data_IF_129008870176
#
_entry.id   IF_129008870176
#
_cell.length_a   1.000
_cell.length_b   1.000
_cell.length_c   1.000
_cell.angle_alpha   90.00
_cell.angle_beta   90.00
_cell.angle_gamma   90.00
#
_symmetry.space_group_name_H-M   'P 1'
#
loop_
_entity.id
_entity.type
_entity.pdbx_description
1 polymer ?
#
# COMPACT_ATOMS: atom_id res chain seq x y z
N UNK A 1 -5.51 11.24 -13.89
CA UNK A 1 -6.48 10.66 -13.72
C UNK A 1 -6.71 9.72 -12.88
N UNK A 2 -7.41 9.34 -11.85
CA UNK A 2 -8.06 8.05 -11.33
C UNK A 2 -8.69 7.01 -12.64
N UNK A 3 -8.43 5.95 -13.16
CA UNK A 3 -9.96 5.17 -13.64
C UNK A 3 -9.78 3.77 -12.71
N UNK A 4 -11.58 4.40 -11.84
CA UNK A 4 -11.81 3.05 -10.98
C UNK A 4 -12.76 2.47 -11.90
N UNK A 5 -12.30 0.81 -11.10
CA UNK A 5 -12.90 -0.35 -11.84
C UNK A 5 -13.89 -0.75 -10.69
N UNK A 6 -15.23 -1.10 -10.73
CA UNK A 6 -16.25 -1.86 -9.45
C UNK A 6 -17.86 -2.05 -10.31
N UNK A 7 -18.40 -2.57 -9.61
CA UNK A 7 -19.32 -2.91 -9.85
C UNK A 7 -20.45 -1.52 -9.57
N UNK A 8 -21.33 -1.59 -10.99
CA UNK A 8 -22.26 -0.19 -10.97
C UNK A 8 -22.45 0.05 -9.68
N UNK A 9 -22.99 -1.00 -8.54
CA UNK A 9 -23.33 -0.47 -7.19
C UNK A 9 -22.73 0.79 -6.55
N UNK A 10 -21.21 1.07 -6.65
CA UNK A 10 -20.00 1.46 -5.99
C UNK A 10 -20.16 2.58 -6.91
N UNK A 11 -20.56 2.92 -7.92
CA UNK A 11 -20.38 4.23 -8.72
C UNK A 11 -20.49 5.51 -7.64
N UNK A 12 -21.67 5.46 -7.42
CA UNK A 12 -22.23 6.69 -6.65
C UNK A 12 -21.21 7.09 -5.65
N UNK A 13 -21.09 6.21 -4.28
CA UNK A 13 -20.47 6.42 -3.14
C UNK A 13 -18.35 6.63 -3.80
N UNK A 14 -18.10 5.94 -4.70
CA UNK A 14 -16.72 6.17 -5.06
C UNK A 14 -16.71 7.63 -5.49
N UNK A 15 -17.46 7.95 -6.44
CA UNK A 15 -17.05 9.08 -7.36
C UNK A 15 -17.31 10.26 -6.41
N UNK A 16 -18.35 10.51 -5.51
CA UNK A 16 -18.82 11.22 -4.60
C UNK A 16 -17.32 11.83 -3.41
N UNK A 17 -16.98 10.88 -3.02
CA UNK A 17 -16.34 10.69 -2.05
C UNK A 17 -14.32 10.99 -2.52
N UNK A 18 -13.96 10.50 -3.71
CA UNK A 18 -12.66 10.29 -4.27
C UNK A 18 -12.51 12.34 -4.96
N UNK A 19 -14.33 12.73 -5.48
CA UNK A 19 -14.22 14.06 -5.84
C UNK A 19 -14.30 14.84 -4.80
N UNK A 20 -14.41 14.52 -3.43
CA UNK A 20 -14.28 15.63 -2.32
C UNK A 20 -12.72 15.53 -1.79
N UNK A 21 -11.99 14.81 -2.12
CA UNK A 21 -11.21 14.37 -2.03
C UNK A 21 -9.92 14.84 -2.97
N UNK A 22 -10.31 15.95 -4.22
CA UNK A 22 -10.08 16.49 -4.80
C UNK A 22 -9.42 15.53 -5.61
N UNK A 23 -9.36 14.44 -6.13
CA UNK A 23 -9.20 13.56 -7.00
C UNK A 23 -10.02 13.02 -8.34
N UNK A 24 -10.02 13.70 -9.43
CA UNK A 24 -10.55 13.27 -10.86
C UNK A 24 -10.62 11.93 -11.36
N UNK A 25 -11.44 11.08 -10.94
CA UNK A 25 -12.02 9.66 -11.16
C UNK A 25 -12.75 9.37 -12.11
N UNK A 26 -12.84 8.59 -13.29
CA UNK A 26 -13.84 7.74 -14.30
C UNK A 26 -13.99 6.63 -14.24
N UNK A 27 -15.44 6.67 -13.66
CA UNK A 27 -15.81 4.72 -13.29
C UNK A 27 -16.15 4.17 -15.21
N UNK A 28 -15.72 3.05 -15.13
CA UNK A 28 -16.02 1.67 -15.77
C UNK A 28 -16.39 0.49 -14.51
N UNK A 29 -17.55 -0.36 -15.40
CA UNK A 29 -18.26 -1.39 -14.48
C UNK A 29 -17.38 -2.08 -14.50
N UNK A 30 -16.74 -2.89 -13.46
CA UNK A 30 -16.08 -4.30 -13.68
C UNK A 30 -16.37 -5.32 -14.77
N UNK A 31 -16.10 -5.88 -15.71
CA UNK A 31 -16.10 -7.17 -15.79
C UNK A 31 -16.52 -8.05 -15.14
N UNK A 32 -16.96 -9.34 -15.35
CA UNK A 32 -17.01 -10.80 -15.06
C UNK A 32 -15.70 -11.11 -14.55
N UNK A 33 -15.52 -11.62 -13.40
CA UNK A 33 -13.62 -11.83 -13.48
C UNK A 33 -13.49 -13.34 -14.51
N UNK A 34 -12.73 -13.19 -15.14
CA UNK A 34 -12.48 -15.14 -15.80
C UNK A 34 -11.28 -15.93 -15.03
N UNK A 35 -10.89 -16.93 -15.58
CA UNK A 35 -9.89 -17.84 -14.62
C UNK A 35 -8.55 -17.25 -14.83
N UNK A 36 -8.67 -16.57 -15.96
CA UNK A 36 -7.38 -15.62 -16.17
C UNK A 36 -6.18 -15.41 -15.39
N UNK A 37 -5.20 -15.34 -15.78
CA UNK A 37 -3.70 -14.09 -14.93
C UNK A 37 -4.51 -12.95 -14.77
N UNK A 38 -4.87 -12.38 -15.60
CA UNK A 38 -5.70 -10.87 -15.62
C UNK A 38 -7.30 -10.98 -15.54
N UNK A 39 -8.09 -11.49 -14.60
CA UNK A 39 -9.33 -12.07 -14.20
C UNK A 39 -10.19 -10.84 -14.87
N UNK A 40 -9.53 -9.53 -14.83
CA UNK A 40 -10.78 -8.55 -15.43
C UNK A 40 -10.15 -8.02 -16.35
N UNK A 41 -9.38 -8.24 -17.14
CA UNK A 41 -8.91 -7.55 -18.52
C UNK A 41 -8.30 -6.53 -18.73
N UNK A 42 -7.45 -6.14 -17.16
CA UNK A 42 -7.55 -4.83 -16.89
C UNK A 42 -6.30 -4.15 -17.94
N UNK A 43 -5.39 -5.20 -18.43
CA UNK A 43 -4.28 -5.00 -19.45
C UNK A 43 -5.31 -4.30 -20.54
N UNK A 44 -6.10 -4.86 -21.28
CA UNK A 44 -7.01 -4.42 -22.21
C UNK A 44 -7.80 -3.37 -22.12
N UNK A 45 -8.33 -3.20 -20.86
CA UNK A 45 -8.74 -1.74 -20.54
C UNK A 45 -7.59 -0.47 -20.41
N UNK A 46 -6.91 -0.83 -19.69
CA UNK A 46 -5.65 0.36 -19.52
C UNK A 46 -5.38 0.45 -20.95
N UNK A 47 -5.31 -0.36 -22.12
CA UNK A 47 -4.79 -0.27 -23.00
C UNK A 47 -5.75 1.18 -24.65
N UNK A 48 -7.09 0.82 -23.89
CA UNK A 48 -8.67 1.37 -24.59
C UNK A 48 -8.86 2.54 -24.17
N UNK A 49 -8.47 2.87 -22.72
CA UNK A 49 -8.25 4.40 -22.16
C UNK A 49 -7.87 5.58 -23.25
N UNK A 50 -8.38 6.24 -23.45
CA UNK A 50 -7.73 7.68 -24.53
C UNK A 50 -7.35 8.86 -23.53
N UNK A 51 -6.06 8.54 -22.99
CA UNK A 51 -5.43 9.31 -21.89
C UNK A 51 -4.67 8.71 -20.91
N UNK A 52 -3.44 9.47 -20.99
CA UNK A 52 -2.55 8.93 -19.81
C UNK A 52 -3.19 8.43 -18.13
N UNK A 53 -3.90 7.44 -18.40
CA UNK A 53 -4.36 7.02 -16.57
C UNK A 53 -3.19 7.19 -15.77
N UNK A 54 -3.13 7.79 -14.60
CA UNK A 54 -1.98 7.63 -14.15
C UNK A 54 -2.27 6.33 -12.82
N UNK A 55 -3.40 6.16 -12.38
CA UNK A 55 -3.54 4.88 -11.76
C UNK A 55 -4.74 4.11 -11.98
N UNK A 56 -5.24 2.90 -11.41
CA UNK A 56 -6.32 2.41 -11.64
C UNK A 56 -6.56 1.92 -9.75
N UNK A 57 -7.86 1.60 -9.54
CA UNK A 57 -8.19 1.34 -8.57
C UNK A 57 -9.56 0.19 -8.93
N UNK A 58 -9.53 -0.65 -8.67
CA UNK A 58 -10.00 -2.14 -8.54
C UNK A 58 -10.79 -2.20 -7.68
N UNK A 59 -11.89 -2.70 -7.57
CA UNK A 59 -13.24 -2.72 -6.50
C UNK A 59 -13.23 -4.77 -6.47
N UNK A 60 -12.90 -5.24 -5.90
CA UNK A 60 -12.47 -7.15 -6.07
C UNK A 60 -13.88 -7.37 -4.98
N UNK A 61 -14.42 -8.67 -5.20
CA UNK A 61 -15.18 -9.49 -4.25
C UNK A 61 -13.96 -9.99 -2.85
N UNK A 62 -14.67 -10.08 -1.65
CA UNK A 62 -13.75 -9.75 -0.41
C UNK A 62 -13.16 -11.49 -0.29
N UNK A 63 -13.63 -12.57 -0.69
CA UNK A 63 -13.08 -13.62 -0.76
C UNK A 63 -11.85 -14.16 -1.40
N UNK A 64 -11.66 -12.85 -2.52
CA UNK A 64 -10.66 -13.42 -3.09
C UNK A 64 -9.03 -12.50 -2.63
N UNK A 65 -7.94 -13.56 -2.84
CA UNK A 65 -6.70 -13.00 -2.37
C UNK A 65 -6.11 -11.60 -3.82
N UNK A 66 -5.13 -10.90 -3.12
CA UNK A 66 -4.54 -9.85 -3.78
C UNK A 66 -4.12 -10.11 -4.95
N UNK A 67 -3.54 -11.23 -5.01
CA UNK A 67 -2.73 -12.13 -6.17
C UNK A 67 -3.34 -12.92 -7.18
N UNK A 68 -4.61 -12.97 -6.66
CA UNK A 68 -5.25 -13.88 -7.73
C UNK A 68 -6.67 -12.61 -8.60
N UNK A 69 -6.53 -11.20 -8.07
CA UNK A 69 -7.35 -10.41 -8.91
C UNK A 69 -6.14 -9.70 -10.25
N UNK A 70 -5.10 -8.94 -9.75
CA UNK A 70 -4.26 -8.37 -10.33
C UNK A 70 -2.71 -9.26 -10.97
N UNK A 71 -2.47 -8.87 -11.84
CA UNK A 71 -1.24 -10.01 -12.58
C UNK A 71 -0.09 -9.06 -11.49
N UNK A 72 -0.02 -8.24 -11.28
CA UNK A 72 1.31 -7.39 -10.78
C UNK A 72 0.93 -5.54 -10.50
N UNK A 73 1.15 -4.88 -9.28
CA UNK A 73 1.48 -3.70 -8.85
C UNK A 73 1.24 -2.69 -10.11
N UNK A 74 1.58 -3.14 -11.65
CA UNK A 74 1.60 -2.18 -12.88
C UNK A 74 1.20 -3.26 -13.70
N UNK A 75 0.06 -2.90 -14.69
CA UNK A 75 -0.43 -3.26 -15.28
C UNK A 75 -0.23 -1.94 -16.56
N UNK A 76 0.15 -2.50 -17.67
CA UNK A 76 0.50 -1.76 -18.58
C UNK A 76 0.96 -0.01 -18.77
N UNK A 77 1.64 -0.16 -17.77
CA UNK A 77 2.41 1.34 -17.07
C UNK A 77 1.81 1.73 -16.54
N UNK A 78 0.60 1.26 -15.83
CA UNK A 78 -0.23 1.99 -15.02
C UNK A 78 -0.20 1.03 -13.56
N UNK A 79 0.11 2.57 -12.59
CA UNK A 79 0.04 1.57 -11.27
C UNK A 79 -1.38 1.56 -10.44
N UNK A 80 -1.88 -0.24 -9.95
CA UNK A 80 -3.27 -0.41 -9.89
C UNK A 80 -3.02 -0.70 -8.37
N UNK A 81 -4.01 0.13 -7.52
CA UNK A 81 -4.54 -0.54 -6.29
C UNK A 81 -6.12 -1.12 -6.39
N UNK A 82 -5.69 -1.96 -5.29
CA UNK A 82 -7.07 -2.91 -4.70
C UNK A 82 -7.67 -2.99 -3.62
N UNK A 83 -8.85 -3.02 -3.99
CA UNK A 83 -10.06 -3.24 -2.75
C UNK A 83 -10.93 -3.82 -2.78
N UNK A 84 -11.36 -4.29 -1.78
CA UNK A 84 -12.16 -5.42 -1.36
C UNK A 84 -13.59 -5.28 -0.72
N UNK A 85 -14.65 -5.49 -1.44
CA UNK A 85 -15.71 -5.18 -0.95
C UNK A 85 -17.24 -5.67 -1.44
N UNK A 86 -17.70 -6.22 -0.62
CA UNK A 86 -19.30 -6.95 -1.62
C UNK A 86 -20.35 -5.78 -1.96
N UNK A 87 -20.30 -5.06 -1.33
CA UNK A 87 -21.15 -3.76 -0.44
C UNK A 87 -20.56 -2.68 -0.90
N UNK A 88 -21.35 -1.58 -1.58
CA UNK A 88 -20.66 -0.16 -1.26
C UNK A 88 -20.57 0.44 0.46
N UNK A 89 -21.18 0.03 1.21
CA UNK A 89 -21.32 0.40 3.02
C UNK A 89 -20.17 -0.43 3.39
N UNK A 90 -19.39 -1.27 2.95
CA UNK A 90 -18.19 -2.05 3.29
C UNK A 90 -16.99 -0.87 3.42
N UNK A 91 -16.62 -0.10 2.17
CA UNK A 91 -15.72 1.13 1.78
C UNK A 91 -15.93 2.26 2.40
N UNK A 92 -17.46 2.67 3.41
CA UNK A 92 -17.20 3.67 4.12
C UNK A 92 -16.34 3.86 5.03
N UNK A 93 -15.28 3.48 5.85
CA UNK A 93 -14.13 4.00 7.06
C UNK A 93 -13.23 4.11 5.62
N UNK A 94 -12.71 3.53 4.59
CA UNK A 94 -11.79 3.87 3.65
C UNK A 94 -12.50 5.23 2.87
N UNK A 95 -13.37 5.36 2.32
CA UNK A 95 -13.54 6.67 1.97
C UNK A 95 -13.72 7.79 2.77
N UNK A 96 -14.26 7.59 4.15
CA UNK A 96 -13.74 8.66 5.16
C UNK A 96 -12.21 9.06 5.10
N UNK A 97 -11.62 8.13 5.58
CA UNK A 97 -9.90 8.35 5.82
C UNK A 97 -9.30 8.87 4.19
N UNK A 98 -9.94 8.73 2.88
CA UNK A 98 -9.58 9.13 1.46
C UNK A 98 -10.28 11.19 2.03
N UNK A 99 -11.15 10.82 2.27
CA UNK A 99 -11.95 12.35 2.44
C UNK A 99 -11.04 13.20 3.40
N UNK A 100 -10.94 13.03 4.58
CA UNK A 100 -10.45 13.57 5.79
C UNK A 100 -8.44 13.34 5.17
N UNK A 101 -7.72 12.51 4.87
CA UNK A 101 -6.42 12.96 4.33
C UNK A 101 -6.16 13.51 3.30
N UNK A 102 -7.44 13.58 1.84
CA UNK A 102 -7.50 14.47 0.99
C UNK A 102 -6.20 14.13 0.30
N UNK A 103 -5.28 15.43 -0.45
CA UNK A 103 -4.40 15.52 -1.06
C UNK A 103 -3.20 15.90 -0.34
N UNK A 104 -3.17 15.62 1.17
CA UNK A 104 -2.14 16.37 2.14
C UNK A 104 -0.48 15.35 2.22
N UNK A 105 0.52 16.36 1.65
CA UNK A 105 1.57 16.16 1.08
C UNK A 105 2.24 16.13 2.65
N UNK A 106 2.21 16.84 3.17
CA UNK A 106 2.76 17.27 4.75
C UNK A 106 2.50 16.08 5.96
N UNK A 107 3.61 16.55 6.85
CA UNK A 107 3.49 15.52 7.83
C UNK A 107 4.92 14.39 8.06
N UNK A 108 4.44 13.56 8.95
CA UNK A 108 5.66 12.73 9.22
C UNK A 108 5.72 11.74 7.75
N UNK A 109 7.11 11.43 7.65
CA UNK A 109 7.65 10.17 6.90
C UNK A 109 8.59 9.39 7.95
N UNK A 110 7.50 8.50 8.44
CA UNK A 110 8.05 7.01 9.08
C UNK A 110 8.88 5.71 8.79
N UNK A 111 10.42 5.66 9.48
CA UNK A 111 10.45 4.57 8.87
C UNK A 111 10.76 3.94 10.16
N UNK A 112 9.96 2.18 10.51
CA UNK A 112 9.80 1.58 11.25
C UNK A 112 10.74 0.27 10.96
N UNK A 113 10.99 -0.30 12.13
CA UNK A 113 11.94 -1.48 11.68
C UNK A 113 11.80 -2.20 13.03
N UNK A 114 11.78 -3.40 12.73
CA UNK A 114 12.61 -4.58 13.95
C UNK A 114 13.76 -4.67 14.57
N UNK A 115 13.64 -5.32 16.04
CA UNK A 115 15.26 -5.13 16.34
C UNK A 115 15.96 -5.66 16.24
N UNK A 116 16.31 -6.26 15.12
CA UNK A 116 17.37 -7.60 14.40
C UNK A 116 17.96 -6.76 13.75
N UNK A 117 19.53 -6.36 13.60
CA UNK A 117 20.06 -6.04 13.15
C UNK A 117 20.34 -5.24 11.80
N UNK A 118 20.19 -6.82 11.07
CA UNK A 118 19.79 -6.17 9.52
C UNK A 118 18.41 -5.33 9.31
N UNK A 119 17.50 -5.60 9.93
CA UNK A 119 16.47 -4.66 9.68
C UNK A 119 16.53 -3.24 10.42
N UNK A 120 17.48 -2.83 11.24
CA UNK A 120 17.82 -1.77 11.80
C UNK A 120 18.70 -0.90 10.70
N UNK A 121 19.99 -2.01 9.76
CA UNK A 121 20.79 -1.34 8.86
C UNK A 121 19.92 -0.85 7.61
N UNK A 122 19.00 -1.66 7.46
CA UNK A 122 18.35 -1.35 6.00
C UNK A 122 17.09 -0.10 6.55
N UNK A 123 16.81 -0.10 7.15
CA UNK A 123 15.47 0.94 7.77
C UNK A 123 16.47 2.11 7.99
N UNK A 124 18.27 2.26 8.51
CA UNK A 124 18.29 3.25 8.13
C UNK A 124 19.05 3.64 7.04
N UNK A 125 19.36 2.91 6.17
CA UNK A 125 19.93 3.25 4.56
C UNK A 125 18.84 3.64 4.04
N UNK A 126 16.81 2.92 4.22
CA UNK A 126 16.14 3.54 3.62
C UNK A 126 15.90 5.44 4.13
N UNK A 127 16.14 5.40 5.24
CA UNK A 127 15.79 6.62 5.91
C UNK A 127 17.18 7.87 5.48
N UNK A 128 17.66 7.29 5.38
CA UNK A 128 18.82 7.83 4.48
C UNK A 128 18.50 8.81 2.86
N UNK A 129 18.02 8.02 2.10
CA UNK A 129 17.47 8.00 1.18
C UNK A 129 16.06 8.87 1.10
N UNK A 130 15.32 8.64 1.83
CA UNK A 130 14.62 9.67 2.08
C UNK A 130 14.50 10.99 2.35
N UNK A 131 15.53 10.81 3.04
CA UNK A 131 16.16 12.54 4.02
C UNK A 131 16.87 13.36 2.51
N UNK A 132 17.60 12.75 1.85
CA UNK A 132 18.23 12.86 0.71
C UNK A 132 17.32 13.50 -0.34
N UNK A 133 16.01 12.66 -0.59
CA UNK A 133 15.18 13.24 -1.28
C UNK A 133 13.99 13.94 -0.77
N UNK A 134 14.68 14.36 0.22
CA UNK A 134 13.27 15.49 1.18
C UNK A 134 14.18 15.59 2.37
N UNK A 135 14.60 16.99 2.17
CA UNK A 135 15.39 17.72 2.98
C UNK A 135 14.58 17.66 4.66
N UNK A 136 14.33 17.11 5.42
CA UNK A 136 13.34 17.37 6.78
C UNK A 136 12.31 16.59 7.14
N UNK A 137 12.50 15.56 6.70
CA UNK A 137 10.50 14.89 6.73
C UNK A 137 10.89 13.69 7.25
N UNK A 138 11.93 12.76 7.37
CA UNK A 138 11.83 11.50 7.76
C UNK A 138 12.16 10.84 9.23
N UNK A 139 11.26 10.24 9.58
CA UNK A 139 11.92 10.23 10.83
C UNK A 139 11.72 8.57 11.48
N UNK A 140 12.86 8.15 12.33
CA UNK A 140 13.02 6.42 12.09
C UNK A 140 12.24 6.06 14.22
N UNK A 141 11.62 4.93 13.61
CA UNK A 141 10.96 4.66 15.00
C UNK A 141 11.26 3.21 15.00
N UNK A 142 12.16 2.87 15.23
CA UNK A 142 12.82 1.22 15.55
C UNK A 142 12.33 0.79 16.76
N UNK A 143 12.22 -0.48 16.80
CA UNK A 143 11.81 -1.23 17.43
C UNK A 143 13.08 -1.25 18.86
N UNK A 144 14.36 -0.75 18.66
CA UNK A 144 15.53 -1.05 19.51
C UNK A 144 15.32 0.22 20.66
N UNK A 145 14.10 1.07 19.81
CA UNK A 145 14.42 2.19 20.78
C UNK A 145 12.83 2.87 21.25
N UNK A 146 11.94 1.89 20.55
CA UNK A 146 10.28 2.67 20.93
C UNK A 146 9.78 1.43 21.02
N UNK A 147 8.79 1.47 22.05
CA UNK A 147 7.82 0.07 22.24
C UNK A 147 6.40 -0.01 21.02
N UNK A 148 5.62 -1.15 21.17
CA UNK A 148 4.57 -1.44 20.83
C UNK A 148 3.12 -0.03 20.86
N UNK A 149 3.63 0.37 22.25
CA UNK A 149 2.38 1.49 22.47
C UNK A 149 2.74 2.59 21.98
N UNK A 150 3.91 2.96 22.52
CA UNK A 150 4.68 4.29 21.93
C UNK A 150 4.66 4.54 20.05
N UNK A 151 5.03 3.22 19.66
CA UNK A 151 5.45 3.28 17.76
C UNK A 151 3.42 3.64 17.39
N UNK A 152 2.49 2.90 17.88
CA UNK A 152 0.84 2.67 17.43
C UNK A 152 0.19 3.98 17.98
N UNK A 153 0.75 4.71 19.35
CA UNK A 153 0.52 6.39 19.07
C UNK A 153 0.82 7.10 18.36
N UNK A 154 2.10 7.00 17.55
CA UNK A 154 2.78 7.60 16.45
C UNK A 154 2.25 7.25 15.11
N UNK A 155 2.22 6.10 14.95
CA UNK A 155 0.89 5.40 13.58
C UNK A 155 -0.14 6.59 13.64
N UNK A 156 -0.54 6.32 15.25
CA UNK A 156 -2.68 6.75 15.09
C UNK A 156 -2.01 8.71 14.75
N UNK A 157 -1.04 9.14 14.90
CA UNK A 157 -1.27 10.66 14.66
C UNK A 157 -1.02 10.54 13.13
N UNK A 158 -1.63 9.76 12.21
CA UNK A 158 -1.45 9.79 10.84
C UNK A 158 -0.04 10.54 9.62
N UNK A 159 0.68 9.27 10.08
CA UNK A 159 2.17 9.75 8.88
C UNK A 159 1.55 9.93 7.80
N UNK A 160 2.14 10.24 6.75
CA UNK A 160 2.39 10.61 5.36
C UNK A 160 2.57 8.98 4.83
N UNK A 161 3.44 9.28 5.03
CA UNK A 161 4.25 7.51 4.72
C UNK A 161 5.03 7.16 5.80
N UNK A 162 4.40 5.68 6.15
CA UNK A 162 4.90 4.75 7.22
C UNK A 162 5.74 3.32 6.39
N UNK A 163 6.88 3.53 6.21
CA UNK A 163 7.61 2.14 5.67
C UNK A 163 8.17 1.13 6.79
N UNK A 164 7.90 0.04 6.97
CA UNK A 164 8.26 -1.11 7.83
C UNK A 164 8.93 -1.92 7.47
N UNK A 165 10.03 -2.18 7.84
CA UNK A 165 11.44 -3.39 7.70
C UNK A 165 11.09 -4.52 9.50
N UNK A 166 10.95 -5.46 8.43
CA UNK A 166 10.90 -6.78 9.82
C UNK A 166 10.25 -7.78 9.02
N UNK A 167 9.56 -8.74 10.23
CA UNK A 167 8.57 -9.90 10.35
C UNK A 167 7.53 -9.54 9.70
N UNK A 168 6.89 -9.89 9.14
CA UNK A 168 5.36 -9.56 8.80
C UNK A 168 4.48 -11.29 8.46
N UNK A 169 3.23 -11.13 8.88
CA UNK A 169 2.24 -12.41 9.37
C UNK A 169 0.88 -11.60 9.14
N UNK A 170 -0.35 -12.60 8.59
CA UNK A 170 -1.32 -12.38 7.88
C UNK A 170 -2.03 -11.47 9.11
N UNK A 171 -1.39 -11.80 10.21
CA UNK A 171 -2.65 -10.86 11.26
C UNK A 171 -1.84 -9.63 11.97
N UNK A 172 -0.53 -9.38 11.44
CA UNK A 172 0.31 -8.31 12.46
C UNK A 172 1.78 -8.30 11.54
N UNK A 173 2.70 -7.26 12.03
CA UNK A 173 3.77 -7.12 12.27
C UNK A 173 4.67 -7.86 13.29
N UNK A 174 5.71 -8.75 13.41
CA UNK A 174 6.81 -9.02 14.00
C UNK A 174 7.61 -8.34 15.01
N UNK A 175 7.69 -7.43 14.82
CA UNK A 175 8.47 -6.05 15.45
C UNK A 175 8.01 -5.69 17.04
N UNK A 176 8.43 -4.60 17.67
CA UNK A 176 7.97 -3.87 18.68
C UNK A 176 6.94 -5.37 19.38
N UNK A 177 8.03 -6.49 20.03
CA UNK A 177 7.27 -7.63 20.67
C UNK A 177 5.58 -7.94 19.83
N UNK A 178 5.62 -7.64 18.83
CA UNK A 178 4.29 -8.16 17.89
C UNK A 178 3.28 -7.27 17.67
N UNK A 179 2.74 -6.53 16.46
CA UNK A 179 1.64 -5.47 16.54
C UNK A 179 0.79 -6.20 15.50
N UNK A 180 -0.26 -6.53 16.40
CA UNK A 180 -1.47 -7.46 15.87
C UNK A 180 -2.53 -6.61 15.48
N UNK A 181 -3.66 -6.95 14.91
CA UNK A 181 -5.20 -6.20 14.61
C UNK A 181 -5.74 -5.64 15.84
N UNK A 182 -5.71 -6.46 16.73
CA UNK A 182 -6.65 -6.38 17.98
C UNK A 182 -5.59 -4.75 19.07
N UNK A 183 -4.60 -4.86 18.60
CA UNK A 183 -3.47 -3.91 19.30
C UNK A 183 -3.85 -2.27 18.52
N UNK A 184 -4.09 -2.61 17.17
CA UNK A 184 -4.20 -1.53 16.20
C UNK A 184 -6.00 -1.08 16.61
N UNK A 185 -7.00 -1.57 16.89
CA UNK A 185 -8.02 -2.06 17.68
C UNK A 185 -8.45 -1.51 18.80
N UNK A 186 -7.23 -1.79 19.69
CA UNK A 186 -7.35 -1.38 20.77
C UNK A 186 -7.50 0.74 20.72
N UNK A 187 -7.08 1.06 19.81
CA UNK A 187 -6.26 2.37 19.80
C UNK A 187 -7.74 3.18 18.76
N UNK A 188 -8.59 3.69 19.57
CA UNK A 188 -9.97 4.23 19.43
C UNK A 188 -9.46 5.54 18.16
N UNK A 189 -8.86 6.67 18.74
CA UNK A 189 -8.14 7.91 18.01
C UNK A 189 -7.24 7.30 16.88
N UNK A 190 -7.61 7.55 16.04
CA UNK A 190 -6.50 7.09 14.45
C UNK A 190 -7.17 8.19 13.75
N UNK A 191 -5.91 8.88 13.01
CA UNK A 191 -5.75 9.59 11.75
C UNK A 191 -4.97 8.47 11.07
N UNK A 192 -5.69 8.90 9.76
CA UNK A 192 -5.45 7.97 8.50
C UNK A 192 -3.75 7.98 8.12
N UNK A 193 -3.45 6.97 8.13
CA UNK A 193 -2.26 7.04 7.47
C UNK A 193 -2.05 7.20 6.04
N UNK A 194 -1.44 8.01 5.45
CA UNK A 194 -1.71 7.90 3.99
C UNK A 194 -1.18 6.32 3.45
N UNK A 195 0.04 6.66 3.14
CA UNK A 195 0.98 4.82 2.92
C UNK A 195 1.32 4.55 3.93
N UNK A 196 1.04 3.06 4.06
CA UNK A 196 2.06 1.95 4.85
C UNK A 196 2.49 1.37 3.89
N UNK A 197 3.91 1.33 3.57
CA UNK A 197 4.48 0.08 3.05
C UNK A 197 5.47 -0.67 3.63
N UNK A 198 4.67 -2.07 3.97
CA UNK A 198 5.32 -3.47 4.56
C UNK A 198 6.09 -3.67 4.12
N UNK A 199 7.58 -3.63 4.02
CA UNK A 199 8.54 -4.62 3.56
C UNK A 199 8.81 -5.87 4.29
N UNK A 200 7.64 -6.57 4.14
CA UNK A 200 7.74 -7.93 5.09
C UNK A 200 6.42 -8.98 4.35
N UNK A 201 7.00 -10.44 4.74
CA UNK A 201 6.59 -11.36 4.19
C UNK A 201 4.96 -11.31 4.53
N UNK A 202 4.24 -12.36 4.13
CA UNK A 202 2.79 -12.06 4.33
C UNK A 202 2.06 -11.48 4.95
N UNK A 203 1.92 -10.32 4.65
CA UNK A 203 1.45 -8.99 5.18
C UNK A 203 0.01 -8.52 4.23
N UNK A 204 -0.17 -9.55 3.62
CA UNK A 204 -1.38 -9.48 2.30
C UNK A 204 -1.91 -10.99 2.24
N UNK A 205 -1.17 -11.76 2.96
CA UNK A 205 -1.86 -13.32 3.34
C UNK A 205 -3.03 -13.43 3.90
N UNK A 206 -4.13 -14.39 3.69
CA UNK A 206 -5.48 -14.33 4.66
C UNK A 206 -5.13 -15.22 5.73
N UNK A 207 -5.50 -14.18 6.85
CA UNK A 207 -5.03 -15.23 8.15
C UNK A 207 -6.67 -16.14 8.92
N UNK A 208 -6.22 -16.19 9.90
CA UNK A 208 -7.32 -17.28 10.38
C UNK A 208 -8.74 -16.53 10.82
N UNK A 209 -8.82 -15.19 10.71
CA UNK A 209 -9.74 -14.27 11.09
C UNK A 209 -10.86 -13.73 9.44
N UNK A 210 -10.01 -14.29 8.95
CA UNK A 210 -10.57 -14.23 7.15
C UNK A 210 -10.01 -12.77 6.20
N UNK A 211 -9.53 -12.20 6.84
CA UNK A 211 -8.73 -11.09 6.55
C UNK A 211 -6.99 -11.26 6.55
N UNK A 212 -6.26 -9.73 5.83
CA UNK A 212 -5.05 -9.72 5.85
C UNK A 212 -4.99 -8.64 6.66
N UNK A 213 -3.55 -8.30 7.22
CA UNK A 213 -3.44 -6.83 8.25
C UNK A 213 -3.85 -5.83 7.55
N UNK A 214 -2.69 -5.57 6.42
CA UNK A 214 -3.06 -4.79 5.66
C UNK A 214 -4.85 -4.48 4.59
N UNK A 215 -5.00 -5.43 4.78
CA UNK A 215 -6.84 -5.56 4.17
C UNK A 215 -7.49 -4.76 4.97
N UNK A 216 -7.24 -4.58 6.90
CA UNK A 216 -7.32 -4.74 7.83
C UNK A 216 -7.15 -2.93 8.26
N UNK A 217 -5.74 -2.64 7.48
CA UNK A 217 -5.72 -1.32 8.02
C UNK A 217 -5.89 -0.22 6.63
N UNK A 218 -6.63 -1.04 5.62
CA UNK A 218 -7.35 0.06 4.47
C UNK A 218 -8.76 -0.33 4.52
N UNK A 219 -9.51 -1.78 5.11
CA UNK A 219 -10.75 -1.45 5.41
C UNK A 219 -11.11 -0.97 6.23
N UNK A 220 -10.48 -1.00 7.40
CA UNK A 220 -11.01 0.12 8.78
C UNK A 220 -10.72 1.67 8.34
N UNK A 221 -9.82 1.76 7.24
CA UNK A 221 -10.23 3.40 7.43
C UNK A 221 -8.50 4.08 8.18
N UNK A 222 -7.69 3.05 8.53
CA UNK A 222 -6.43 3.24 9.26
C UNK A 222 -5.38 4.21 7.90
N UNK A 223 -5.29 3.31 7.08
CA UNK A 223 -4.93 3.81 6.24
C UNK A 223 -4.87 3.93 4.82
N UNK A 224 -4.80 4.87 4.01
CA UNK A 224 -5.55 4.91 2.66
C UNK A 224 -4.51 4.33 1.47
N UNK A 225 -3.73 3.81 1.82
CA UNK A 225 -3.06 2.69 0.49
C UNK A 225 -1.88 2.03 1.48
N UNK A 226 -2.30 0.54 1.51
CA UNK A 226 -0.98 -0.55 1.88
C UNK A 226 -0.14 -1.13 0.98
N UNK A 227 1.03 -1.46 0.92
CA UNK A 227 1.69 -1.78 0.53
C UNK A 227 2.11 -3.12 0.92
N UNK A 228 1.84 -4.16 0.29
CA UNK A 228 2.73 -5.57 1.03
C UNK A 228 2.82 -6.76 0.51
N UNK A 229 3.83 -7.98 1.01
CA UNK A 229 3.61 -8.98 -0.08
C UNK A 229 2.26 -10.23 0.05
N UNK A 230 1.66 -10.73 -0.68
CA UNK A 230 1.07 -11.85 -0.57
C UNK A 230 1.46 -13.14 -0.39
N UNK A 231 3.00 -13.67 -0.14
CA UNK A 231 3.76 -14.66 -0.03
C UNK A 231 4.50 -14.35 1.26
N UNK A 232 5.17 -15.59 0.98
CA UNK A 232 6.41 -15.36 2.52
C UNK A 232 7.37 -15.04 1.02
N UNK A 233 8.65 -14.38 1.43
CA UNK A 233 9.68 -13.61 0.44
C UNK A 233 11.07 -14.11 0.94
N UNK A 234 12.03 -14.55 0.37
CA UNK A 234 13.43 -14.31 1.48
C UNK A 234 13.46 -13.36 1.45
N UNK A 235 14.29 -13.48 2.97
CA UNK A 235 15.02 -12.13 3.26
C UNK A 235 15.82 -11.54 2.78
N UNK A 236 17.15 -12.01 1.75
CA UNK A 236 17.76 -11.41 0.92
C UNK A 236 17.20 -10.59 -0.27
N UNK A 237 16.26 -11.36 -1.12
CA UNK A 237 15.48 -10.61 -1.85
C UNK A 237 14.50 -9.94 -1.68
N UNK A 238 13.73 -9.76 -0.40
CA UNK A 238 12.62 -8.39 0.02
C UNK A 238 13.91 -7.42 0.29
N UNK A 239 15.21 -7.82 1.07
CA UNK A 239 16.35 -6.35 1.54
C UNK A 239 16.32 -5.93 0.07
N UNK A 240 17.04 -6.35 -1.47
CA UNK A 240 17.26 -6.15 -2.00
C UNK A 240 16.22 -5.29 -2.89
N UNK A 241 15.00 -5.61 -2.96
CA UNK A 241 13.54 -5.09 -3.10
C UNK A 241 13.57 -3.30 -2.24
N UNK A 242 13.54 -3.52 -0.94
CA UNK A 242 13.46 -2.82 0.47
C UNK A 242 14.45 -1.20 -0.34
N UNK A 243 16.21 -2.02 -0.81
CA UNK A 243 17.09 -0.99 -0.80
C UNK A 243 16.91 0.09 -2.39
N UNK A 244 16.35 -0.82 -3.50
CA UNK A 244 16.12 -0.52 -4.96
C UNK A 244 14.82 0.65 -4.52
N UNK A 245 13.95 0.21 -3.72
CA UNK A 245 12.77 0.68 -3.42
C UNK A 245 13.11 2.50 -2.58
N UNK A 246 14.28 2.44 -1.92
CA UNK A 246 14.83 3.33 -1.51
C UNK A 246 15.35 4.20 -2.41
N UNK A 247 16.41 4.11 -3.21
CA UNK A 247 17.36 4.48 -4.24
C UNK A 247 15.91 5.39 -5.46
N UNK A 248 15.38 4.63 -5.93
CA UNK A 248 14.05 5.34 -6.49
C UNK A 248 13.67 6.79 -5.67
N UNK A 249 12.97 6.54 -4.40
CA UNK A 249 13.14 7.67 -4.06
C UNK A 249 14.32 9.16 -4.05
N UNK A 250 15.41 8.46 -3.63
CA UNK A 250 16.40 9.09 -4.03
C UNK A 250 16.34 9.98 -5.37
N UNK A 251 16.51 8.81 -6.35
CA UNK A 251 16.69 9.63 -7.40
C UNK A 251 15.61 10.52 -8.20
N UNK A 252 14.60 10.19 -7.68
CA UNK A 252 13.33 11.22 -7.99
C UNK A 252 12.35 11.35 -6.61
N UNK A 253 11.76 11.72 -6.50
CA UNK A 253 10.95 12.01 -5.31
C UNK A 253 9.54 11.84 -6.31
N UNK A 254 8.84 10.56 -6.33
CA UNK A 254 7.81 10.23 -6.35
C UNK A 254 6.49 11.42 -5.90
N UNK A 255 5.80 11.87 -7.07
CA UNK A 255 4.49 12.83 -6.11
C UNK A 255 3.19 11.89 -5.72
N UNK A 256 3.54 10.74 -5.71
CA UNK A 256 2.34 9.35 -5.49
C UNK A 256 2.59 8.24 -5.47
N UNK A 257 2.08 7.15 -4.24
CA UNK A 257 2.48 5.63 -4.37
C UNK A 257 2.16 5.45 -5.57
N UNK A 258 1.70 5.40 -6.68
CA UNK A 258 1.84 5.38 -7.89
C UNK A 258 2.80 5.60 -8.71
N UNK A 259 3.36 6.14 -8.25
CA UNK A 259 4.80 6.91 -8.94
C UNK A 259 5.87 6.00 -8.84
N UNK A 260 6.04 6.01 -7.49
CA UNK A 260 6.74 5.20 -6.49
C UNK A 260 7.14 3.92 -7.30
N UNK A 261 5.72 3.14 -7.26
CA UNK A 261 5.09 1.92 -7.37
C UNK A 261 6.00 1.44 -8.87
N UNK A 262 5.71 2.84 -9.95
CA UNK A 262 5.94 2.56 -11.34
C UNK A 262 7.85 2.80 -11.52
N UNK A 263 8.31 3.70 -11.08
CA UNK A 263 9.62 4.07 -10.61
C UNK A 263 10.43 2.69 -10.42
N UNK A 264 9.96 1.93 -8.68
CA UNK A 264 10.31 0.59 -8.66
C UNK A 264 10.54 -0.34 -9.58
N UNK A 265 9.34 -0.99 -10.35
CA UNK A 265 8.79 -1.75 -11.63
C UNK A 265 9.73 -1.29 -12.88
N UNK A 266 9.75 -0.44 -13.12
CA UNK A 266 10.91 0.45 -14.42
C UNK A 266 11.93 -0.25 -13.86
N UNK A 267 12.27 -0.03 -13.00
CA UNK A 267 14.12 -0.05 -13.11
C UNK A 267 14.46 -1.53 -12.35
N UNK A 268 13.30 -2.87 -12.17
CA UNK A 268 13.72 -3.68 -12.24
C UNK A 268 14.38 -4.74 -13.50
N UNK A 269 15.27 -5.28 -12.88
CA UNK A 269 15.44 -6.38 -13.76
C UNK A 269 15.43 -8.06 -13.83
N UNK A 270 14.57 -8.87 -14.57
CA UNK A 270 14.02 -10.24 -14.77
C UNK A 270 14.47 -11.01 -14.28
N UNK A 271 14.54 -11.52 -13.02
CA UNK A 271 15.41 -13.04 -12.58
C UNK A 271 16.30 -11.83 -11.20
N UNK A 272 16.58 -11.23 -11.56
CA UNK A 272 17.27 -10.47 -9.69
C UNK A 272 16.24 -10.57 -8.48
N UNK A 273 16.91 -10.49 -7.56
CA UNK A 273 16.50 -10.78 -6.16
C UNK A 273 15.05 -9.81 -6.02
N UNK A 274 15.42 -8.84 -6.11
CA UNK A 274 14.75 -7.37 -5.78
C UNK A 274 13.32 -8.05 -6.95
N UNK A 275 13.29 -8.47 -8.36
CA UNK A 275 12.51 -8.50 -9.06
C UNK A 275 11.58 -10.57 -8.57
N UNK A 276 12.10 -11.39 -8.29
CA UNK A 276 11.51 -12.43 -7.15
C UNK A 276 10.46 -11.93 -6.38
N UNK A 277 10.74 -11.05 -5.39
CA UNK A 277 10.14 -10.42 -4.29
C UNK A 277 8.92 -9.38 -4.99
N UNK A 278 9.40 -8.57 -5.97
CA UNK A 278 8.40 -7.42 -6.44
C UNK A 278 7.01 -8.40 -7.01
N UNK A 279 7.39 -9.48 -7.37
CA UNK A 279 6.54 -10.55 -7.72
C UNK A 279 5.44 -10.85 -7.01
N UNK A 280 5.67 -10.71 -5.44
CA UNK A 280 4.98 -10.91 -4.63
C UNK A 280 3.92 -9.68 -3.99
N UNK A 281 4.19 -9.10 -4.10
CA UNK A 281 3.65 -7.62 -3.77
C UNK A 281 2.57 -6.99 -4.40
N UNK A 282 1.69 -6.34 -3.70
CA UNK A 282 0.48 -5.97 -4.29
C UNK A 282 -0.18 -4.80 -3.33
N UNK A 283 -0.46 -3.88 -4.16
CA UNK A 283 -1.05 -2.38 -3.44
C UNK A 283 -2.83 -2.58 -3.38
N UNK A 284 -2.80 -2.02 -2.48
CA UNK A 284 -4.46 -1.72 -1.62
C UNK A 284 -4.37 -0.54 -1.75
N UNK A 285 -5.68 0.06 -1.92
CA UNK A 285 -6.50 2.10 -1.81
C UNK A 285 -5.47 2.31 -2.50
N UNK A 286 -5.66 3.60 -2.60
CA UNK A 286 -5.98 4.83 -3.71
C UNK A 286 -4.27 4.99 -4.58
N UNK A 287 -3.89 4.29 -5.41
CA UNK A 287 -2.37 4.95 -6.15
C UNK A 287 -2.16 6.17 -6.53
N UNK A 288 -3.14 7.11 -6.58
CA UNK A 288 -2.68 8.83 -6.34
C UNK A 288 -2.65 9.18 -4.99
N UNK A 289 -2.70 8.52 -4.19
CA UNK A 289 -2.08 9.33 -2.67
C UNK A 289 -0.79 9.70 -2.81
N UNK A 290 -0.67 10.93 -2.11
CA UNK A 290 0.54 11.58 -2.26
C UNK A 290 1.15 10.53 -1.03
N UNK A 291 3.00 11.12 -1.52
CA UNK A 291 3.92 10.62 -0.65
C UNK A 291 4.76 12.26 0.29
#
# INVERSE_FOLDING_TARGET
MLVVVAPSSFRRPLVEALGAAGLRAVFHRRPEPDGGADPYRLESLVRRWPGRAEGLLLVAPGNRSPRAVVPGLVVGGVPVGLLFAREPRALSPWLEAVVRRGRAKEGTRAVLAAWEDHYLRLGQRFARCLRAAHAGRATTWFADRLNRQAMLERLAGGPVLATYFGHGHSEGLGGYHGVYREHVEAHRSWLPCGVFAAWACNTLVRGRAGGSFGRFLVGSGRAVGFLGATAAVLTPDNAALAELAGECLERMWPTSLGRWVCAIDATLEPGSPAWRAWRTYRFLGNPLQPL
#
